data_IF_052459518274
#
_entry.id   IF_052459518274
#
_cell.length_a   1.000
_cell.length_b   1.000
_cell.length_c   1.000
_cell.angle_alpha   90.00
_cell.angle_beta   90.00
_cell.angle_gamma   90.00
#
_symmetry.space_group_name_H-M   'P 1'
#
loop_
_entity.id
_entity.type
_entity.pdbx_description
1 polymer ?
#
# COMPACT_ATOMS: atom_id res chain seq x y z
N UNK A 1 7.30 13.99 -8.09
CA UNK A 1 7.14 12.22 -8.37
C UNK A 1 6.23 11.51 -7.23
N UNK A 2 5.44 11.25 -8.05
CA UNK A 2 4.16 10.32 -7.54
C UNK A 2 4.30 8.78 -7.14
N UNK A 3 4.71 9.31 -5.53
CA UNK A 3 5.15 7.71 -4.46
C UNK A 3 4.22 6.78 -4.77
N UNK A 4 2.98 6.45 -5.54
CA UNK A 4 1.92 5.86 -5.93
C UNK A 4 2.97 4.17 -6.49
N UNK A 5 2.19 3.18 -6.18
CA UNK A 5 2.53 1.61 -6.14
C UNK A 5 1.94 1.64 -7.73
N UNK A 6 2.28 2.51 -9.03
CA UNK A 6 1.94 2.23 -10.12
C UNK A 6 2.56 1.05 -11.07
N UNK A 7 2.22 0.59 -11.57
CA UNK A 7 2.47 -0.66 -12.51
C UNK A 7 3.03 -1.81 -11.53
N UNK A 8 2.81 -1.94 -10.42
CA UNK A 8 3.52 -3.00 -9.52
C UNK A 8 2.75 -4.38 -9.32
N UNK A 9 2.94 -5.39 -9.72
CA UNK A 9 2.47 -6.81 -9.73
C UNK A 9 1.63 -7.06 -8.27
N UNK A 10 1.51 -7.82 -7.67
CA UNK A 10 0.74 -8.97 -6.90
C UNK A 10 1.55 -9.36 -6.41
N UNK A 11 2.35 -10.28 -7.37
CA UNK A 11 4.06 -10.45 -6.44
C UNK A 11 4.62 -9.85 -5.76
N UNK A 12 4.85 -8.87 -6.81
CA UNK A 12 5.71 -8.50 -6.40
C UNK A 12 5.32 -7.25 -5.01
N UNK A 13 4.38 -7.01 -4.64
CA UNK A 13 3.65 -6.46 -3.98
C UNK A 13 4.08 -7.84 -2.79
N UNK A 14 3.70 -8.53 -2.72
CA UNK A 14 3.44 -9.83 -1.69
C UNK A 14 5.30 -9.93 -0.99
N UNK A 15 5.76 -9.53 -2.24
CA UNK A 15 7.66 -10.34 -1.97
C UNK A 15 8.10 -8.75 -1.05
N UNK A 16 7.46 -7.83 -1.50
CA UNK A 16 8.24 -6.55 -0.39
C UNK A 16 7.35 -6.09 0.74
N UNK A 17 6.18 -6.57 0.86
CA UNK A 17 5.31 -6.17 2.10
C UNK A 17 4.40 -7.67 2.36
N UNK A 18 4.19 -8.13 3.02
CA UNK A 18 4.31 -9.35 3.57
C UNK A 18 2.76 -8.10 4.57
N UNK A 19 1.46 -9.64 4.65
CA UNK A 19 0.31 -9.03 5.01
C UNK A 19 0.58 -8.55 6.94
N UNK A 20 -0.19 -7.02 7.33
CA UNK A 20 0.14 -6.78 8.38
C UNK A 20 0.99 -5.60 8.19
N UNK A 21 1.49 -5.30 7.08
CA UNK A 21 2.03 -3.41 6.83
C UNK A 21 1.35 -2.65 6.35
N UNK A 22 1.53 -1.58 7.26
CA UNK A 22 0.87 -0.45 6.83
C UNK A 22 1.36 0.76 5.87
N UNK A 23 -0.07 0.85 5.08
CA UNK A 23 -0.23 1.94 4.65
C UNK A 23 -0.61 3.59 4.55
N UNK A 24 -0.56 4.12 3.58
CA UNK A 24 -1.51 5.19 3.57
C UNK A 24 -2.13 5.23 2.45
N UNK A 25 -3.31 5.11 2.74
CA UNK A 25 -4.42 5.16 1.84
C UNK A 25 -5.31 6.30 0.99
N UNK A 26 -5.26 6.88 0.20
CA UNK A 26 -5.32 8.25 -0.45
C UNK A 26 -6.63 7.64 -1.39
N UNK A 27 -7.96 7.86 -1.02
CA UNK A 27 -9.25 7.60 -1.71
C UNK A 27 -8.97 8.69 -2.89
N UNK A 28 -9.09 9.29 -2.69
CA UNK A 28 -9.32 10.92 -3.79
C UNK A 28 -7.76 11.17 -4.14
N UNK A 29 -7.35 11.08 -5.41
CA UNK A 29 -5.94 11.25 -6.33
C UNK A 29 -6.18 13.33 -6.48
N UNK A 30 -5.20 13.49 -5.54
CA UNK A 30 -5.07 15.04 -5.66
C UNK A 30 -5.12 15.91 -4.39
N UNK A 31 -5.84 15.07 -3.11
CA UNK A 31 -6.78 15.80 -1.68
C UNK A 31 -5.06 15.20 -1.11
N UNK A 32 -4.45 15.89 -0.06
CA UNK A 32 -3.85 15.26 0.86
C UNK A 32 -4.59 14.15 1.71
N UNK A 33 -5.55 13.90 2.25
CA UNK A 33 -5.96 13.31 3.08
C UNK A 33 -6.15 11.73 2.89
N UNK A 34 -5.41 11.16 3.74
CA UNK A 34 -4.92 9.93 3.97
C UNK A 34 -5.33 9.17 4.99
N UNK A 35 -6.11 7.88 4.68
CA UNK A 35 -6.53 6.89 6.28
C UNK A 35 -4.93 5.72 6.13
N UNK A 36 -4.66 6.04 7.51
CA UNK A 36 -3.46 4.81 7.52
C UNK A 36 -4.32 3.80 7.71
N UNK A 37 -3.87 2.36 6.94
CA UNK A 37 -4.54 0.97 6.44
C UNK A 37 -3.46 0.21 6.67
N UNK A 38 -4.01 -0.69 7.49
CA UNK A 38 -2.77 -2.11 7.51
C UNK A 38 -3.72 -3.16 6.18
N UNK A 39 -2.62 -4.02 5.37
CA UNK A 39 -2.67 -5.09 4.84
C UNK A 39 -3.92 -6.48 5.68
N UNK A 40 -4.85 -6.82 5.11
CA UNK A 40 -5.05 -7.58 6.20
C UNK A 40 -5.11 -9.51 5.05
N UNK A 41 -4.70 -9.25 3.73
CA UNK A 41 -4.76 -10.26 2.79
C UNK A 41 -3.20 -9.84 1.93
N UNK A 42 -3.08 -10.67 1.80
CA UNK A 42 -1.61 -10.80 0.15
C UNK A 42 -2.61 -10.31 -1.05
N UNK A 43 -2.05 -9.09 -1.69
CA UNK A 43 -2.62 -8.94 -2.58
C UNK A 43 -2.98 -9.60 -3.93
N UNK A 44 -3.88 -9.18 -4.64
CA UNK A 44 -4.10 -10.12 -6.39
C UNK A 44 -4.34 -9.66 -7.46
N UNK A 45 -4.57 -9.84 -8.27
CA UNK A 45 -4.60 -9.14 -9.36
C UNK A 45 -5.91 -9.07 -10.15
N UNK A 46 -6.38 -8.03 -10.35
CA UNK A 46 -8.32 -8.30 -10.83
C UNK A 46 -7.84 -9.07 -12.69
N UNK A 47 -9.14 -9.17 -13.06
CA UNK A 47 -9.20 -9.83 -14.30
C UNK A 47 -8.76 -8.59 -15.96
N UNK A 48 -8.80 -7.17 -15.57
CA UNK A 48 -8.40 -6.29 -16.03
C UNK A 48 -6.51 -6.00 -16.13
N UNK A 49 -6.07 -5.96 -15.10
CA UNK A 49 -4.76 -6.40 -14.82
C UNK A 49 -4.27 -5.16 -13.60
N UNK A 50 -5.65 -4.60 -13.48
CA UNK A 50 -5.33 -3.87 -12.12
C UNK A 50 -5.25 -4.89 -10.41
N UNK A 51 -4.22 -4.03 -9.75
CA UNK A 51 -3.52 -4.78 -8.52
C UNK A 51 -4.49 -4.20 -7.26
N UNK A 52 -5.09 -4.98 -6.52
CA UNK A 52 -5.80 -4.93 -5.20
C UNK A 52 -5.18 -5.35 -3.73
N UNK A 53 -5.76 -4.85 -2.93
CA UNK A 53 -5.02 -5.51 -1.41
C UNK A 53 -6.09 -4.87 -0.58
N UNK A 54 -7.04 -6.65 0.59
CA UNK A 54 -7.79 -6.12 1.71
C UNK A 54 -6.86 -5.48 2.46
N UNK A 55 -7.11 -4.43 3.29
CA UNK A 55 -7.04 -3.81 4.34
C UNK A 55 -7.99 -3.74 5.56
N UNK A 56 -7.53 -3.18 7.05
CA UNK A 56 -8.07 -3.30 7.90
C UNK A 56 -9.03 -2.34 7.80
N UNK A 57 -10.78 -2.10 8.68
CA UNK A 57 -11.49 -1.17 8.38
C UNK A 57 -12.38 -1.01 7.49
N UNK A 58 -11.63 -1.52 6.80
CA UNK A 58 -12.39 -1.37 4.77
C UNK A 58 -13.04 -2.74 4.21
N UNK A 59 -14.25 -2.81 3.57
CA UNK A 59 -14.70 -3.86 2.85
C UNK A 59 -13.95 -3.93 1.19
N UNK A 60 -13.57 -5.16 0.89
CA UNK A 60 -13.29 -5.13 -0.31
C UNK A 60 -11.68 -4.61 -0.55
N UNK A 61 -10.97 -4.64 -1.56
CA UNK A 61 -9.76 -4.75 -2.11
C UNK A 61 -9.61 -3.08 -2.32
N UNK A 62 -8.14 -2.66 -1.87
CA UNK A 62 -7.95 -1.26 -2.43
C UNK A 62 -7.09 -1.23 -3.22
N UNK A 63 -7.03 -0.28 -4.56
CA UNK A 63 -6.11 -0.30 -5.29
C UNK A 63 -4.67 0.20 -5.37
N UNK A 64 -3.62 -0.29 -5.63
CA UNK A 64 -2.28 -0.64 -4.86
C UNK A 64 -1.78 1.12 -5.61
N UNK A 65 -2.35 1.43 -6.51
CA UNK A 65 -2.34 2.81 -6.98
C UNK A 65 -2.52 4.13 -5.97
N UNK A 66 -2.80 3.65 -4.98
CA UNK A 66 -4.15 4.47 -4.15
C UNK A 66 -3.35 4.28 -2.82
N UNK A 67 -2.48 3.27 -2.71
CA UNK A 67 -1.50 3.14 -1.41
C UNK A 67 -0.40 3.92 -1.58
N UNK A 68 0.16 3.95 -0.80
CA UNK A 68 1.71 4.79 -0.18
C UNK A 68 2.40 4.11 0.95
N UNK A 69 3.72 3.33 0.72
CA UNK A 69 4.12 2.71 2.07
C UNK A 69 4.16 3.88 3.13
N UNK A 70 3.41 3.54 4.38
CA UNK A 70 4.46 4.11 5.44
C UNK A 70 5.69 3.56 5.58
N UNK A 71 6.56 5.07 5.01
CA UNK A 71 7.98 4.95 5.26
C UNK A 71 8.10 5.04 6.75
N UNK A 72 8.21 4.53 7.33
CA UNK A 72 8.88 4.10 8.85
C UNK A 72 10.01 4.05 8.56
N UNK A 73 10.87 5.88 8.86
CA UNK A 73 12.73 5.69 8.85
C UNK A 73 12.56 4.51 10.43
N UNK A 74 13.37 3.24 9.72
CA UNK A 74 14.07 2.59 10.99
C UNK A 74 15.52 2.04 10.28
N UNK A 75 16.17 3.87 10.73
CA UNK A 75 17.57 3.91 10.59
C UNK A 75 17.55 5.46 10.51
N UNK A 76 17.73 6.16 11.48
CA UNK A 76 18.38 6.70 12.24
C UNK A 76 19.16 6.20 13.14
N UNK A 77 20.64 5.18 12.64
CA UNK A 77 21.35 4.91 13.96
C UNK A 77 21.74 5.95 14.65
N UNK A 78 20.99 6.34 15.93
CA UNK A 78 21.03 7.44 16.49
C UNK A 78 22.93 7.06 17.27
N UNK A 79 23.50 7.86 17.03
CA UNK A 79 25.11 8.16 17.90
C UNK A 79 26.01 6.80 18.01
N UNK A 80 27.23 7.36 17.43
CA UNK A 80 28.41 7.77 18.27
C UNK A 80 29.58 7.86 17.50
#
# INVERSE_FOLDING_TARGET
MSHFLKGMSAEKFNQKYPVGCSFNYFPNRGIPDSVEVVTRTEAWALGHGAVVVSVNGRAGGVSLEHLKPVITRVGEPNGN
#
